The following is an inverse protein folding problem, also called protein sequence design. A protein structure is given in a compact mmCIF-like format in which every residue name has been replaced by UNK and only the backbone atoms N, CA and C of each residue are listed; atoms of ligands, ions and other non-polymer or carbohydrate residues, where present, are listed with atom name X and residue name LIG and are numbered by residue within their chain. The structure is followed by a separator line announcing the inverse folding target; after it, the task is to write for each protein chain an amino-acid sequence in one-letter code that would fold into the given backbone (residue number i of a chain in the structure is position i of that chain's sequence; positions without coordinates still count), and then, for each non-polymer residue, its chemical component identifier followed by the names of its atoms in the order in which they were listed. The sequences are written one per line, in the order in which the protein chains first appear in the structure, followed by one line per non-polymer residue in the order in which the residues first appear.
data_IF_521743106993
#
_entry.id   IF_521743106993
#
_cell.length_a   1.000
_cell.length_b   1.000
_cell.length_c   1.000
_cell.angle_alpha   90.00
_cell.angle_beta   90.00
_cell.angle_gamma   90.00
#
_symmetry.space_group_name_H-M   'P 1'
#
loop_
_entity.id
_entity.type
_entity.pdbx_description
1 polymer ?
#
# COMPACT_ATOMS: atom_id res chain seq x y z
N UNK A 1 19.90 -16.31 -38.88
CA UNK A 1 20.28 -15.12 -37.95
C UNK A 1 18.87 -13.93 -38.18
N UNK A 2 17.97 -14.27 -39.19
CA UNK A 2 16.88 -13.04 -39.04
C UNK A 2 16.38 -13.55 -37.63
N UNK A 3 15.52 -15.28 -37.55
CA UNK A 3 14.99 -15.87 -36.69
C UNK A 3 15.73 -15.16 -35.14
N UNK A 4 16.80 -15.30 -35.12
CA UNK A 4 17.46 -15.11 -34.14
C UNK A 4 17.20 -13.44 -33.46
N UNK A 5 17.55 -12.57 -34.25
CA UNK A 5 17.53 -11.21 -34.66
C UNK A 5 15.74 -10.59 -34.03
N UNK A 6 15.01 -11.35 -34.59
CA UNK A 6 13.61 -11.13 -34.23
C UNK A 6 13.44 -11.62 -32.61
N UNK A 7 13.78 -12.53 -32.29
CA UNK A 7 13.37 -13.09 -30.86
C UNK A 7 14.51 -12.33 -29.88
N UNK A 8 15.78 -12.04 -30.11
CA UNK A 8 16.49 -10.66 -29.84
C UNK A 8 15.52 -9.73 -29.24
N UNK A 9 14.93 -8.70 -30.50
CA UNK A 9 14.10 -7.17 -30.05
C UNK A 9 12.83 -7.76 -29.66
N UNK A 10 12.26 -8.86 -29.57
CA UNK A 10 10.88 -9.36 -28.97
C UNK A 10 11.16 -9.33 -27.46
N UNK A 11 12.07 -9.64 -26.72
CA UNK A 11 12.97 -9.80 -26.10
C UNK A 11 13.17 -8.61 -25.09
N UNK A 12 13.78 -7.53 -25.88
CA UNK A 12 13.87 -6.45 -25.49
C UNK A 12 12.96 -5.96 -25.13
N UNK A 13 11.97 -5.64 -26.26
CA UNK A 13 10.43 -5.34 -25.99
C UNK A 13 9.80 -5.49 -25.06
N UNK A 14 10.29 -7.25 -24.08
CA UNK A 14 9.86 -7.35 -23.30
C UNK A 14 10.11 -7.03 -21.97
N UNK A 15 11.37 -6.81 -21.60
CA UNK A 15 12.16 -6.42 -20.80
C UNK A 15 12.03 -4.60 -20.15
N UNK A 16 11.74 -3.91 -21.51
CA UNK A 16 11.56 -2.58 -21.02
C UNK A 16 9.84 -2.71 -20.76
N UNK A 17 8.83 -3.31 -20.96
CA UNK A 17 7.77 -3.31 -20.35
C UNK A 17 8.00 -3.81 -18.87
N UNK A 18 8.53 -4.95 -18.17
CA UNK A 18 8.51 -4.84 -17.36
C UNK A 18 9.20 -3.89 -15.98
N UNK A 19 10.12 -3.46 -16.71
CA UNK A 19 10.86 -2.71 -16.28
C UNK A 19 9.76 -1.36 -15.71
N UNK A 20 9.11 -0.80 -17.24
CA UNK A 20 7.81 0.29 -16.83
C UNK A 20 7.02 -0.40 -15.53
N UNK A 21 6.44 -1.56 -15.70
CA UNK A 21 5.51 -2.07 -14.66
C UNK A 21 6.37 -1.85 -13.08
N UNK A 22 7.73 -2.62 -13.46
CA UNK A 22 8.03 -2.38 -11.97
C UNK A 22 8.28 -0.91 -11.12
N UNK A 23 8.79 0.46 -12.40
CA UNK A 23 8.65 1.41 -11.55
C UNK A 23 7.58 1.94 -11.34
N UNK A 24 5.66 1.58 -12.24
CA UNK A 24 4.98 1.88 -11.67
C UNK A 24 4.49 1.46 -10.65
N UNK A 25 4.99 -0.13 -9.92
CA UNK A 25 5.10 -0.49 -8.74
C UNK A 25 5.65 0.26 -7.54
N UNK A 26 6.93 0.88 -8.03
CA UNK A 26 7.33 1.61 -6.82
C UNK A 26 7.12 3.25 -6.41
N UNK A 27 6.48 3.73 -7.62
CA UNK A 27 5.67 4.88 -7.27
C UNK A 27 3.90 4.57 -6.69
N UNK A 28 3.61 3.38 -6.42
CA UNK A 28 2.07 3.28 -6.04
C UNK A 28 3.48 2.93 -4.56
N UNK A 29 4.31 2.18 -3.94
CA UNK A 29 4.96 1.75 -2.37
C UNK A 29 5.27 3.56 -2.09
N UNK A 30 5.50 4.19 -3.10
CA UNK A 30 6.06 5.58 -2.26
C UNK A 30 4.71 6.09 -2.10
N UNK A 31 4.05 6.47 -2.67
CA UNK A 31 2.30 7.46 -2.76
C UNK A 31 2.04 6.83 -1.42
N UNK A 32 1.83 5.46 -1.45
CA UNK A 32 1.31 4.90 0.19
C UNK A 32 1.99 5.36 1.41
N UNK A 33 3.41 5.26 1.47
CA UNK A 33 4.65 6.03 2.59
C UNK A 33 4.26 7.42 2.61
N UNK A 34 4.19 8.44 1.52
CA UNK A 34 3.94 9.33 1.44
C UNK A 34 2.82 10.31 1.45
N UNK A 35 1.51 10.12 0.80
CA UNK A 35 0.33 10.22 1.40
C UNK A 35 -0.61 9.74 2.15
N UNK A 36 -0.84 8.19 2.26
CA UNK A 36 -1.81 7.38 2.83
C UNK A 36 -1.07 7.25 4.32
N UNK A 37 0.52 7.15 4.71
CA UNK A 37 0.66 6.86 5.86
C UNK A 37 0.09 7.87 7.21
N UNK A 38 0.16 8.97 6.29
CA UNK A 38 0.08 10.53 7.64
C UNK A 38 -1.68 10.58 7.61
N UNK A 39 -2.40 10.00 6.68
CA UNK A 39 -4.15 10.13 6.53
C UNK A 39 -4.59 9.16 7.85
N UNK A 40 -3.99 7.84 7.65
CA UNK A 40 -3.71 6.69 8.41
C UNK A 40 -3.77 7.07 10.08
N UNK A 41 -2.64 7.61 10.26
CA UNK A 41 -2.48 8.21 11.20
C UNK A 41 -3.45 8.83 12.23
N UNK A 42 -3.47 9.84 11.51
CA UNK A 42 -4.17 11.52 11.94
C UNK A 42 -5.50 10.66 12.31
N UNK A 43 -6.34 9.21 11.07
CA UNK A 43 -7.73 8.53 11.60
C UNK A 43 -7.22 7.59 13.10
N UNK A 44 -6.24 7.30 13.26
CA UNK A 44 -6.42 6.32 14.52
C UNK A 44 -6.15 7.23 15.19
N UNK A 45 -5.90 8.62 15.27
CA UNK A 45 -5.90 9.35 16.39
C UNK A 45 -6.77 9.67 16.54
N UNK A 46 -7.49 10.33 15.68
CA UNK A 46 -9.10 10.37 16.06
C UNK A 46 -10.02 9.82 16.58
N UNK A 47 -9.70 8.36 15.60
CA UNK A 47 -11.16 7.12 16.41
C UNK A 47 -10.60 6.59 17.61
N UNK A 48 -9.24 7.03 18.20
CA UNK A 48 -8.84 6.16 19.45
C UNK A 48 -9.10 7.63 20.48
N UNK A 49 -9.09 8.73 20.21
CA UNK A 49 -9.74 9.52 21.20
C UNK A 49 -10.86 10.15 20.99
N UNK A 50 -12.27 9.67 19.89
CA UNK A 50 -13.40 10.00 20.21
C UNK A 50 -14.13 8.24 21.35
N UNK A 51 -13.23 7.30 20.60
CA UNK A 51 -13.32 5.61 21.67
C UNK A 51 -13.02 5.48 23.00
N UNK A 52 -12.32 7.11 23.52
CA UNK A 52 -11.78 7.07 24.81
C UNK A 52 -12.51 6.93 25.90
N UNK A 53 -12.51 6.00 27.27
CA UNK A 53 -13.50 5.46 28.17
C UNK A 53 -12.74 5.47 29.24
N UNK A 54 -13.49 5.55 30.68
CA UNK A 54 -12.51 4.96 31.88
C UNK A 54 -12.12 3.06 31.39
N UNK A 55 -12.73 2.49 30.58
CA UNK A 55 -12.32 1.17 30.45
C UNK A 55 -11.58 0.71 29.13
N UNK A 56 -11.41 1.89 28.07
CA UNK A 56 -10.55 1.77 27.04
C UNK A 56 -9.62 3.06 27.18
N UNK A 57 -8.82 3.27 28.19
CA UNK A 57 -7.97 4.44 28.21
C UNK A 57 -7.65 4.90 27.23
N UNK A 58 -7.08 3.95 25.85
CA UNK A 58 -6.60 4.80 24.98
C UNK A 58 -5.40 5.61 25.32
N UNK A 59 -4.48 5.89 26.23
CA UNK A 59 -3.37 6.18 26.52
C UNK A 59 -2.51 6.31 25.17
N UNK A 60 -1.02 6.87 25.49
CA UNK A 60 -0.46 7.60 24.44
C UNK A 60 0.60 6.28 24.13
N UNK A 61 0.67 5.12 25.19
CA UNK A 61 1.35 3.76 24.86
C UNK A 61 0.21 2.95 23.91
N UNK A 62 -0.82 2.73 23.69
CA UNK A 62 -1.99 2.43 23.24
C UNK A 62 -2.10 3.24 21.82
N UNK A 63 -1.94 3.94 22.07
CA UNK A 63 -2.13 4.75 20.81
C UNK A 63 -0.79 4.64 19.97
N UNK A 64 0.31 4.68 20.82
CA UNK A 64 2.01 4.12 19.64
C UNK A 64 1.68 3.49 19.23
N UNK A 65 1.43 2.00 19.75
CA UNK A 65 1.11 1.06 19.59
C UNK A 65 0.58 0.16 18.14
N UNK A 66 -0.57 1.24 18.39
CA UNK A 66 -1.67 1.03 17.22
C UNK A 66 -1.08 1.98 16.01
N UNK A 67 -0.72 2.96 16.12
CA UNK A 67 0.34 3.57 15.06
C UNK A 67 1.40 2.72 14.72
N UNK A 68 2.05 2.16 14.88
CA UNK A 68 3.14 1.22 14.58
C UNK A 68 3.15 0.57 14.33
N UNK A 69 1.73 -0.46 15.05
CA UNK A 69 1.16 -1.86 13.74
C UNK A 69 0.98 -1.47 12.63
N UNK A 70 -0.13 -0.45 12.66
CA UNK A 70 -0.83 0.25 11.15
C UNK A 70 0.45 0.39 9.88
N UNK A 71 1.57 1.15 10.77
CA UNK A 71 2.47 1.72 9.51
C UNK A 71 3.88 1.37 9.22
N UNK A 72 4.02 0.11 10.05
CA UNK A 72 4.90 -0.68 10.02
C UNK A 72 5.07 -1.86 8.10
N UNK A 73 4.51 -1.62 7.90
CA UNK A 73 4.33 -2.23 6.14
C UNK A 73 3.81 -1.18 5.50
N UNK A 74 3.64 -1.71 4.55
CA UNK A 74 2.91 -0.76 2.83
C UNK A 74 1.60 -1.58 2.78
N UNK A 75 1.34 -2.83 2.83
CA UNK A 75 0.33 -3.92 2.93
C UNK A 75 -0.37 -3.11 4.08
N UNK A 76 -0.27 -3.11 5.04
CA UNK A 76 -1.02 -2.39 6.50
C UNK A 76 -1.35 -1.23 6.70
N UNK A 77 -0.71 -0.30 5.87
CA UNK A 77 -0.92 1.03 5.79
C UNK A 77 -2.25 1.27 4.63
N UNK A 78 -2.00 0.49 3.25
CA UNK A 78 -2.78 0.24 2.59
C UNK A 78 -4.53 -0.56 2.90
N UNK A 79 -4.19 -1.35 3.87
CA UNK A 79 -5.31 -2.45 4.18
C UNK A 79 -6.18 -1.09 5.52
N UNK A 80 -5.14 -0.20 6.21
CA UNK A 80 -5.99 0.60 6.88
C UNK A 80 -6.65 1.41 6.68
N UNK A 81 -5.73 1.99 5.42
CA UNK A 81 -6.40 3.75 4.35
C UNK A 81 -7.95 2.71 3.89
N UNK A 82 -8.36 1.34 3.41
CA UNK A 82 -9.46 0.98 2.88
C UNK A 82 -10.10 0.66 3.97
N UNK A 83 -9.56 0.11 5.20
CA UNK A 83 -10.50 -0.51 5.81
C UNK A 83 -11.50 0.99 7.09
N UNK A 84 -10.70 2.05 6.54
CA UNK A 84 -11.01 2.99 7.85
C UNK A 84 -11.60 4.53 6.41
N UNK A 85 -11.95 3.68 5.52
CA UNK A 85 -12.42 4.63 3.76
C UNK A 85 -12.08 5.77 3.84
N UNK A 86 -10.72 6.03 4.29
CA UNK A 86 -9.71 7.23 3.73
C UNK A 86 -9.38 7.35 2.26
N UNK A 87 -9.23 5.93 1.24
CA UNK A 87 -9.42 5.92 0.00
C UNK A 87 -10.85 4.31 -0.41
N UNK A 88 -11.01 4.11 -1.39
CA UNK A 88 -12.13 3.44 -2.14
C UNK A 88 -10.89 2.42 -2.79
N UNK A 89 -12.24 1.27 -3.27
CA UNK A 89 -11.27 0.68 -3.95
C UNK A 89 -11.69 1.25 -5.51
N UNK A 90 -12.87 2.22 -6.16
CA UNK A 90 -12.86 2.91 -6.85
C UNK A 90 -11.37 3.88 -7.06
N UNK A 91 -11.08 4.61 -6.14
CA UNK A 91 -9.88 5.35 -6.37
C UNK A 91 -8.63 4.71 -6.55
N UNK A 92 -8.50 3.34 -6.48
CA UNK A 92 -7.60 2.30 -6.70
C UNK A 92 -7.72 1.77 -8.52
N UNK A 93 -9.09 1.50 -8.69
CA UNK A 93 -9.55 1.53 -10.44
C UNK A 93 -8.81 2.93 -11.09
N UNK A 94 -9.41 4.29 -10.78
CA UNK A 94 -9.33 5.06 -11.18
C UNK A 94 -8.00 5.65 -11.21
N UNK A 95 -7.42 5.15 -10.70
CA UNK A 95 -5.69 6.11 -10.61
C UNK A 95 -4.93 4.48 -11.04
N UNK A 96 -5.70 3.43 -11.90
CA UNK A 96 -4.50 2.44 -12.52
C UNK A 96 -4.02 1.68 -11.11
N UNK A 97 -4.13 1.59 -9.83
CA UNK A 97 -3.50 1.29 -9.16
C UNK A 97 -3.63 -0.43 -8.54
N UNK A 98 -4.85 -0.93 -8.70
CA UNK A 98 -5.59 -2.09 -8.08
C UNK A 98 -4.78 -3.29 -8.58
N UNK A 99 -4.17 -3.45 -9.43
CA UNK A 99 -3.16 -4.28 -9.96
C UNK A 99 -1.81 -4.29 -9.08
N UNK A 100 -1.70 -3.17 -8.80
CA UNK A 100 -0.58 -2.91 -8.38
C UNK A 100 -0.73 -3.19 -6.40
N UNK A 101 -2.01 -2.97 -5.74
CA UNK A 101 -2.33 -3.07 -4.42
C UNK A 101 -2.89 -4.39 -4.36
N UNK A 102 -3.55 -5.54 -5.46
CA UNK A 102 -3.06 -6.92 -5.34
C UNK A 102 -2.07 -7.58 -5.69
N UNK A 103 -1.09 -6.87 -6.18
CA UNK A 103 0.15 -7.56 -6.03
C UNK A 103 1.11 -6.88 -5.09
N UNK A 104 0.55 -6.12 -3.90
CA UNK A 104 1.15 -5.78 -3.09
C UNK A 104 0.75 -6.88 -1.54
N UNK A 105 -0.09 -6.98 -1.42
CA UNK A 105 -1.26 -7.86 -0.81
C UNK A 105 -0.49 -9.21 -0.78
N UNK A 106 -0.34 -9.45 -2.15
CA UNK A 106 0.11 -10.95 -2.13
C UNK A 106 1.98 -10.85 -1.70
N UNK A 107 2.89 -10.31 -1.94
CA UNK A 107 3.73 -9.53 -1.91
C UNK A 107 4.28 -9.89 -0.46
N UNK A 108 3.34 -9.34 0.16
CA UNK A 108 3.61 -8.41 1.87
C UNK A 108 2.72 -9.45 2.24
N UNK A 109 1.86 -10.49 2.34
CA UNK A 109 0.95 -11.32 2.82
C UNK A 109 1.12 -11.94 4.63
N UNK A 110 2.45 -12.13 4.03
CA UNK A 110 3.28 -12.91 5.59
C UNK A 110 2.96 -11.42 6.84
N UNK A 111 2.93 -10.40 6.24
CA UNK A 111 2.58 -9.06 7.06
C UNK A 111 1.52 -8.67 7.51
N UNK A 112 0.35 -9.95 7.05
CA UNK A 112 -1.24 -9.26 7.31
C UNK A 112 -1.86 -10.35 8.15
N UNK A 113 -0.75 -11.06 8.82
CA UNK A 113 -1.03 -12.14 9.33
C UNK A 113 -0.74 -11.85 11.18
#
# INVERSE_FOLDING_TARGET
MQIIAALALASLVWLIWQLIKAKRFTRFKRKIETELKDKVIASIVEELAQKRSDIFPNNDCHQAATIFYWTQYKSRILHAALQREIITEQWLQDSGNLRNAQHLFHVERNFLL
#
